data_IF_661275571932
#
_entry.id   IF_661275571932
#
_cell.length_a   1.000
_cell.length_b   1.000
_cell.length_c   1.000
_cell.angle_alpha   90.00
_cell.angle_beta   90.00
_cell.angle_gamma   90.00
#
_symmetry.space_group_name_H-M   'P 1'
#
loop_
_entity.id
_entity.type
_entity.pdbx_description
1 polymer ?
#
# COMPACT_ATOMS: atom_id res chain seq x y z
N UNK A 1 -2.22 -0.46 -34.19
CA UNK A 1 -2.23 -0.97 -32.85
C UNK A 1 -3.17 -1.97 -32.78
N UNK A 2 -2.66 -3.06 -31.98
CA UNK A 2 -3.08 -4.45 -31.85
C UNK A 2 -3.90 -4.71 -30.48
N UNK A 3 -4.86 -4.93 -29.48
CA UNK A 3 -5.08 -5.29 -28.31
C UNK A 3 -5.46 -6.46 -28.17
N UNK A 4 -4.86 -7.15 -26.99
CA UNK A 4 -4.84 -8.40 -26.70
C UNK A 4 -4.75 -9.01 -24.59
N UNK A 5 -5.47 -9.87 -25.01
CA UNK A 5 -5.86 -10.21 -23.07
C UNK A 5 -5.09 -11.60 -22.69
N UNK A 6 -4.14 -11.45 -21.28
CA UNK A 6 -4.41 -12.41 -20.85
C UNK A 6 -4.82 -12.87 -19.62
N UNK A 7 -4.77 -13.83 -19.03
CA UNK A 7 -4.84 -14.28 -17.66
C UNK A 7 -3.80 -14.87 -16.85
N UNK A 8 -2.37 -15.07 -17.48
CA UNK A 8 -0.90 -15.20 -17.23
C UNK A 8 -0.24 -14.84 -17.46
N UNK A 9 1.13 -14.21 -16.99
CA UNK A 9 1.98 -13.31 -17.39
C UNK A 9 3.30 -14.23 -17.93
N UNK A 10 3.63 -14.28 -19.11
CA UNK A 10 4.73 -15.19 -19.76
C UNK A 10 5.98 -14.65 -19.53
N UNK A 11 7.12 -14.64 -19.47
CA UNK A 11 8.33 -14.03 -18.94
C UNK A 11 8.24 -13.16 -19.84
N UNK A 12 8.45 -13.18 -21.28
CA UNK A 12 8.28 -12.36 -22.56
C UNK A 12 7.28 -10.80 -22.16
N UNK A 13 5.85 -11.33 -22.00
CA UNK A 13 4.92 -10.57 -21.60
C UNK A 13 5.79 -9.80 -20.22
N UNK A 14 6.10 -10.08 -18.66
CA UNK A 14 6.65 -9.67 -18.09
C UNK A 14 7.44 -8.47 -17.89
N UNK A 15 8.67 -9.20 -18.84
CA UNK A 15 10.00 -8.13 -19.71
C UNK A 15 9.06 -7.04 -20.68
N UNK A 16 8.16 -7.34 -20.85
CA UNK A 16 7.44 -6.50 -22.05
C UNK A 16 6.88 -5.34 -21.11
N UNK A 17 5.98 -5.37 -20.18
CA UNK A 17 5.68 -4.88 -19.23
C UNK A 17 6.71 -3.90 -18.38
N UNK A 18 7.82 -4.38 -17.95
CA UNK A 18 9.20 -4.05 -17.25
C UNK A 18 9.60 -2.86 -17.89
N UNK A 19 9.63 -3.23 -19.57
CA UNK A 19 10.12 -2.22 -20.43
C UNK A 19 9.10 -1.25 -20.39
N UNK A 20 7.79 -1.58 -20.52
CA UNK A 20 6.76 -0.09 -20.42
C UNK A 20 6.44 0.55 -19.10
N UNK A 21 6.80 -0.29 -18.39
CA UNK A 21 7.02 0.43 -16.76
C UNK A 21 8.47 1.34 -16.35
N UNK A 22 9.34 1.12 -17.65
CA UNK A 22 11.18 1.76 -17.51
C UNK A 22 10.71 3.02 -18.20
N UNK A 23 9.83 3.16 -19.71
CA UNK A 23 9.60 4.03 -20.14
C UNK A 23 8.81 5.34 -19.47
N UNK A 24 7.82 4.74 -18.86
CA UNK A 24 7.11 5.53 -17.89
C UNK A 24 7.53 6.13 -17.14
N UNK A 25 8.07 5.72 -16.49
CA UNK A 25 9.19 6.21 -15.27
C UNK A 25 10.21 7.09 -15.27
N UNK A 26 10.63 6.68 -16.65
CA UNK A 26 11.94 7.66 -17.31
C UNK A 26 10.99 8.96 -17.19
N UNK A 27 10.04 9.22 -18.16
CA UNK A 27 9.47 9.92 -18.64
C UNK A 27 8.68 10.55 -17.42
N UNK A 28 7.95 10.29 -16.37
CA UNK A 28 7.22 10.58 -15.26
C UNK A 28 7.58 9.73 -14.01
N UNK A 29 8.73 10.10 -13.51
CA UNK A 29 9.25 9.93 -12.48
C UNK A 29 8.43 9.36 -11.17
N UNK A 30 7.33 10.40 -11.06
CA UNK A 30 6.31 10.36 -10.09
C UNK A 30 5.08 9.52 -10.17
N UNK A 31 4.79 8.66 -11.42
CA UNK A 31 4.02 7.89 -11.85
C UNK A 31 4.22 6.88 -11.81
N UNK A 32 4.90 6.21 -10.86
CA UNK A 32 5.87 4.66 -10.54
C UNK A 32 4.46 4.02 -11.02
N UNK A 33 4.13 3.23 -11.63
CA UNK A 33 3.18 1.95 -11.63
C UNK A 33 3.62 1.12 -10.96
N UNK A 34 2.61 0.67 -9.89
CA UNK A 34 2.44 -0.53 -8.85
C UNK A 34 1.62 -1.66 -9.79
N UNK A 35 2.34 -2.62 -10.58
CA UNK A 35 1.55 -3.71 -10.83
C UNK A 35 1.49 -4.66 -9.78
N UNK A 36 -0.12 -5.52 -9.99
CA UNK A 36 -0.44 -6.22 -9.24
C UNK A 36 0.22 -7.24 -9.84
N UNK A 37 0.64 -8.67 -8.54
CA UNK A 37 1.35 -9.69 -9.15
C UNK A 37 0.50 -10.42 -10.22
N UNK A 38 1.71 -11.23 -10.31
CA UNK A 38 0.94 -12.52 -10.77
C UNK A 38 0.08 -13.95 -10.45
N UNK A 39 -0.50 -13.23 -9.58
CA UNK A 39 -2.50 -13.75 -8.77
C UNK A 39 -3.13 -14.40 -9.54
N UNK A 40 -3.78 -15.30 -9.35
CA UNK A 40 -4.56 -16.03 -9.76
C UNK A 40 -5.87 -15.85 -10.70
N UNK A 41 -6.18 -14.67 -9.86
CA UNK A 41 -7.38 -13.53 -10.54
C UNK A 41 -7.30 -12.41 -11.41
N UNK A 42 -5.86 -12.30 -11.51
CA UNK A 42 -5.89 -11.10 -12.15
C UNK A 42 -5.73 -11.02 -13.91
N UNK A 43 -6.53 -10.04 -14.68
CA UNK A 43 -6.45 -10.61 -15.77
C UNK A 43 -5.79 -8.82 -16.20
N UNK A 44 -4.96 -9.19 -17.67
CA UNK A 44 -4.06 -8.00 -18.24
C UNK A 44 -4.28 -7.84 -19.70
N UNK A 45 -4.74 -6.64 -19.85
CA UNK A 45 -5.12 -6.24 -21.75
C UNK A 45 -4.05 -5.33 -21.84
N UNK A 46 -3.79 -5.31 -23.07
CA UNK A 46 -2.44 -4.94 -23.47
C UNK A 46 -2.40 -4.41 -25.41
N UNK A 47 -1.97 -3.46 -25.55
CA UNK A 47 -2.18 -2.14 -26.74
C UNK A 47 -0.78 -2.81 -27.29
N UNK A 48 -0.30 -3.10 -28.49
CA UNK A 48 0.61 -3.22 -29.18
C UNK A 48 0.56 -2.39 -30.75
N UNK A 49 1.71 -2.05 -30.85
CA UNK A 49 2.11 -1.57 -31.96
C UNK A 49 3.52 -1.90 -32.14
N UNK A 50 3.34 -2.46 -34.05
CA UNK A 50 5.13 -2.88 -34.53
C UNK A 50 6.00 -3.59 -33.25
N UNK A 51 5.21 -4.74 -32.53
CA UNK A 51 5.81 -5.72 -31.79
C UNK A 51 6.00 -5.23 -30.26
N UNK A 52 6.08 -3.84 -30.10
CA UNK A 52 6.08 -2.96 -29.04
C UNK A 52 4.95 -3.15 -27.71
N UNK A 53 5.06 -3.30 -27.19
CA UNK A 53 3.78 -2.78 -26.01
C UNK A 53 3.84 -1.24 -25.35
N UNK A 54 2.67 -0.59 -25.84
CA UNK A 54 1.99 0.49 -25.94
C UNK A 54 1.65 0.76 -24.90
N UNK A 55 1.22 -0.13 -24.34
CA UNK A 55 0.07 0.54 -23.03
C UNK A 55 -0.36 -0.98 -22.54
N UNK A 56 -0.87 -1.23 -21.09
CA UNK A 56 -1.38 -2.51 -20.55
C UNK A 56 -2.21 -1.91 -19.25
N UNK A 57 -3.00 -2.83 -19.15
CA UNK A 57 -4.01 -2.46 -17.94
C UNK A 57 -4.42 -4.04 -17.74
N UNK A 58 -3.91 -4.12 -15.81
CA UNK A 58 -4.25 -5.31 -15.17
C UNK A 58 -5.99 -4.96 -14.43
N UNK A 59 -6.41 -5.80 -13.94
CA UNK A 59 -7.46 -5.74 -13.53
C UNK A 59 -7.79 -7.37 -12.57
N UNK A 60 -8.05 -6.71 -11.04
CA UNK A 60 -7.91 -8.05 -10.38
C UNK A 60 -9.44 -7.78 -9.30
N UNK A 61 -9.89 -8.62 -8.71
CA UNK A 61 -11.13 -8.59 -7.74
C UNK A 61 -10.65 -8.35 -6.41
N UNK A 62 -10.71 -7.48 -5.56
CA UNK A 62 -10.29 -7.13 -4.65
C UNK A 62 -11.75 -7.12 -3.50
N UNK A 63 -11.89 -8.52 -2.62
CA UNK A 63 -13.34 -8.51 -2.27
C UNK A 63 -12.89 -8.16 -0.87
N UNK A 64 -13.10 -7.05 -0.41
CA UNK A 64 -12.77 -6.47 0.75
C UNK A 64 -14.41 -6.50 1.54
N UNK A 65 -14.68 -5.42 2.26
CA UNK A 65 -15.84 -4.57 2.77
C UNK A 65 -16.95 -4.32 2.01
N UNK A 66 -15.89 -4.08 0.57
CA UNK A 66 -17.34 -3.83 -0.46
C UNK A 66 -15.93 -4.10 -1.93
N UNK A 67 -16.48 -4.46 -2.59
CA UNK A 67 -15.73 -5.57 -3.87
C UNK A 67 -15.59 -4.26 -4.80
N UNK A 68 -14.31 -3.92 -5.48
CA UNK A 68 -14.23 -3.17 -6.17
C UNK A 68 -13.23 -4.31 -7.43
N UNK A 69 -13.20 -3.68 -8.36
CA UNK A 69 -12.09 -4.39 -9.47
C UNK A 69 -10.72 -3.17 -9.63
N UNK A 70 -10.04 -3.81 -8.76
CA UNK A 70 -8.85 -3.29 -8.52
C UNK A 70 -7.97 -3.00 -10.10
N UNK A 71 -7.75 -1.59 -10.47
CA UNK A 71 -6.88 -1.53 -11.99
C UNK A 71 -5.75 -0.88 -11.47
N UNK A 72 -4.31 -1.94 -12.48
CA UNK A 72 -3.24 -0.83 -12.77
C UNK A 72 -3.18 -0.58 -14.00
N UNK A 73 -2.71 0.38 -14.74
CA UNK A 73 -2.47 0.93 -16.05
C UNK A 73 -1.19 1.87 -16.04
N UNK A 74 -0.58 1.48 -17.22
CA UNK A 74 0.27 2.41 -18.21
C UNK A 74 0.32 2.64 -19.54
N UNK A 75 0.75 3.49 -19.86
CA UNK A 75 0.11 4.37 -21.45
C UNK A 75 1.91 4.66 -21.81
N UNK A 76 2.05 4.15 -23.03
CA UNK A 76 4.10 4.72 -23.49
C UNK A 76 3.45 6.11 -23.55
N UNK A 77 4.39 6.78 -22.88
CA UNK A 77 4.41 8.49 -23.18
C UNK A 77 4.04 8.93 -24.54
N UNK A 78 5.27 8.43 -25.66
CA UNK A 78 4.96 8.62 -26.45
C UNK A 78 3.57 8.43 -27.51
N UNK A 79 2.92 7.52 -26.96
CA UNK A 79 1.12 6.81 -27.31
C UNK A 79 0.11 7.53 -27.16
N UNK A 80 0.41 8.44 -25.86
CA UNK A 80 -0.76 9.04 -24.88
C UNK A 80 -1.78 9.90 -25.90
N UNK A 81 -2.60 11.05 -25.64
CA UNK A 81 -3.25 11.17 -26.06
C UNK A 81 -4.48 10.46 -27.30
N UNK A 82 -3.57 9.10 -27.63
CA UNK A 82 -4.43 8.64 -29.31
C UNK A 82 -5.56 7.58 -28.59
N UNK A 83 -5.85 7.51 -27.00
CA UNK A 83 -7.29 7.07 -26.89
C UNK A 83 -6.76 5.64 -26.19
N UNK A 84 -5.45 5.23 -25.67
CA UNK A 84 -4.82 3.27 -25.76
C UNK A 84 -5.72 3.65 -24.48
N UNK A 85 -5.69 4.26 -23.07
CA UNK A 85 -6.04 3.82 -21.91
C UNK A 85 -7.45 3.42 -22.14
N UNK A 86 -8.27 4.25 -22.52
CA UNK A 86 -9.70 4.30 -22.70
C UNK A 86 -10.20 3.20 -23.39
N UNK A 87 -9.54 2.80 -24.62
CA UNK A 87 -10.02 1.15 -25.09
C UNK A 87 -9.65 0.03 -24.14
N UNK A 88 -8.18 0.17 -23.53
CA UNK A 88 -7.99 -0.46 -22.52
C UNK A 88 -9.00 -1.02 -21.21
N UNK A 89 -9.35 0.06 -20.86
CA UNK A 89 -10.49 0.48 -19.61
C UNK A 89 -11.83 -0.02 -20.12
N UNK A 90 -12.01 0.41 -21.69
CA UNK A 90 -13.51 -0.55 -22.03
C UNK A 90 -13.08 -1.80 -22.47
N UNK A 91 -11.85 -2.41 -22.37
CA UNK A 91 -12.19 -3.47 -22.07
C UNK A 91 -12.02 -4.30 -21.31
N UNK A 92 -11.37 -4.17 -19.96
CA UNK A 92 -11.49 -4.17 -18.90
C UNK A 92 -12.82 -4.00 -18.25
N UNK A 93 -13.89 -3.11 -18.43
CA UNK A 93 -15.05 -3.22 -18.36
C UNK A 93 -16.07 -4.44 -19.17
N UNK A 94 -15.92 -4.31 -19.86
CA UNK A 94 -16.55 -5.89 -20.90
C UNK A 94 -16.15 -7.05 -20.47
N UNK A 95 -14.85 -7.41 -19.95
CA UNK A 95 -14.53 -8.62 -19.47
C UNK A 95 -15.50 -8.80 -17.73
N UNK A 96 -15.39 -7.56 -17.23
CA UNK A 96 -16.03 -7.60 -15.57
C UNK A 96 -17.50 -7.59 -15.95
N UNK A 97 -17.90 -7.17 -16.63
CA UNK A 97 -19.32 -7.29 -16.58
C UNK A 97 -19.96 -8.98 -17.24
N UNK A 98 -18.60 -9.22 -18.08
CA UNK A 98 -19.40 -11.30 -17.79
C UNK A 98 -18.56 -11.84 -17.42
N UNK A 99 -17.74 -11.17 -16.17
CA UNK A 99 -17.27 -12.25 -15.46
C UNK A 99 -17.48 -12.28 -14.25
N UNK A 100 -17.74 -10.93 -13.55
CA UNK A 100 -18.24 -10.49 -12.03
C UNK A 100 -19.93 -9.79 -12.15
N UNK A 101 -20.67 -9.97 -11.15
CA UNK A 101 -21.97 -9.49 -11.01
C UNK A 101 -21.76 -8.46 -9.76
N UNK A 102 -22.57 -7.15 -10.01
CA UNK A 102 -22.36 -6.24 -8.89
C UNK A 102 -23.63 -5.82 -8.99
N UNK A 103 -23.93 -5.52 -7.84
CA UNK A 103 -25.83 -4.89 -6.92
C UNK A 103 -25.89 -3.55 -7.69
N UNK A 104 -25.53 -2.71 -7.83
CA UNK A 104 -25.51 -1.85 -8.76
C UNK A 104 -25.25 -2.03 -10.52
N UNK A 105 -26.36 -1.51 -11.16
CA UNK A 105 -26.03 -1.37 -12.38
C UNK A 105 -24.20 -0.43 -13.07
N UNK A 106 -23.42 -1.12 -12.43
CA UNK A 106 -22.38 0.02 -12.48
C UNK A 106 -21.34 -1.09 -12.25
N UNK A 107 -19.91 -0.76 -12.64
CA UNK A 107 -18.90 -1.39 -12.43
C UNK A 107 -17.89 -0.92 -11.17
N UNK A 108 -17.88 -0.83 -10.39
CA UNK A 108 -17.15 -0.16 -9.41
C UNK A 108 -15.93 -0.49 -9.58
N UNK A 109 -14.81 0.53 -9.84
CA UNK A 109 -13.21 0.41 -9.85
C UNK A 109 -12.39 1.46 -8.88
N UNK A 110 -11.37 0.86 -8.08
CA UNK A 110 -10.18 1.25 -7.24
C UNK A 110 -8.81 1.32 -7.95
N UNK A 111 -8.00 1.95 -8.19
CA UNK A 111 -6.73 2.36 -8.08
C UNK A 111 -5.97 3.19 -7.42
N UNK A 112 -4.76 2.65 -7.13
CA UNK A 112 -3.84 2.96 -6.37
C UNK A 112 -2.80 4.28 -7.18
N UNK A 113 -2.78 5.66 -6.93
CA UNK A 113 -2.09 6.51 -7.90
C UNK A 113 -1.27 7.27 -6.82
N UNK A 114 0.11 7.43 -7.00
CA UNK A 114 0.74 8.47 -6.35
C UNK A 114 0.36 9.95 -6.25
N UNK A 115 -0.05 10.64 -4.83
CA UNK A 115 -0.88 11.65 -5.02
C UNK A 115 -0.06 13.06 -5.81
N UNK A 116 1.29 12.74 -6.43
CA UNK A 116 1.71 13.81 -7.24
C UNK A 116 1.83 13.41 -8.23
N UNK A 117 1.46 12.70 -9.07
CA UNK A 117 0.96 12.24 -10.85
C UNK A 117 -0.06 12.92 -11.40
N UNK A 118 0.70 14.16 -12.20
CA UNK A 118 0.43 14.90 -13.03
C UNK A 118 -0.63 14.03 -14.12
N UNK A 119 0.26 13.25 -14.89
CA UNK A 119 -0.19 12.64 -15.48
C UNK A 119 -1.77 11.76 -15.69
N UNK A 120 -1.87 11.33 -13.88
CA UNK A 120 -2.81 10.64 -14.14
C UNK A 120 -3.96 11.29 -13.33
N UNK A 121 -4.19 12.57 -12.70
CA UNK A 121 -4.79 13.35 -12.03
C UNK A 121 -6.26 13.63 -13.35
N UNK A 122 -5.68 14.03 -14.39
CA UNK A 122 -6.72 14.46 -15.43
C UNK A 122 -7.92 13.49 -16.19
N UNK A 123 -7.04 12.42 -16.27
CA UNK A 123 -7.80 11.25 -16.45
C UNK A 123 -8.37 10.71 -15.85
N UNK A 124 -8.32 10.66 -14.09
CA UNK A 124 -9.32 10.60 -12.82
C UNK A 124 -10.05 11.78 -12.86
N UNK A 125 -10.10 12.41 -13.17
CA UNK A 125 -11.39 14.04 -12.93
C UNK A 125 -12.25 13.53 -14.54
N UNK A 126 -11.69 13.07 -15.72
CA UNK A 126 -12.76 12.95 -16.77
C UNK A 126 -13.50 11.27 -16.51
N UNK A 127 -12.64 10.53 -15.32
CA UNK A 127 -13.67 9.40 -15.08
C UNK A 127 -14.36 9.72 -14.13
N UNK A 128 -14.48 10.99 -13.58
CA UNK A 128 -15.84 11.26 -12.34
C UNK A 128 -15.18 10.60 -11.00
N UNK A 129 -13.88 10.04 -10.88
CA UNK A 129 -13.55 9.41 -9.55
C UNK A 129 -13.04 10.43 -8.55
N UNK A 130 -13.32 9.96 -7.43
CA UNK A 130 -13.34 10.91 -5.96
C UNK A 130 -12.04 9.96 -5.27
N UNK A 131 -11.07 10.59 -4.62
CA UNK A 131 -10.24 10.05 -3.69
C UNK A 131 -10.88 9.67 -2.42
N UNK A 132 -10.77 8.27 -2.47
CA UNK A 132 -11.17 7.57 -1.09
C UNK A 132 -10.48 7.61 0.06
N UNK A 133 -9.18 7.61 -0.28
CA UNK A 133 -7.99 7.44 1.30
C UNK A 133 -6.70 8.01 0.81
N UNK A 134 -6.19 8.72 1.69
CA UNK A 134 -4.56 8.88 0.73
C UNK A 134 -3.63 8.07 2.39
N UNK A 135 -2.92 7.81 2.21
CA UNK A 135 -1.40 7.53 2.75
C UNK A 135 -0.02 8.16 2.49
N UNK A 136 0.66 8.46 3.37
CA UNK A 136 1.81 9.32 3.51
C UNK A 136 2.64 7.31 4.06
N UNK A 137 3.84 7.75 3.19
CA UNK A 137 5.12 7.27 2.82
C UNK A 137 6.10 8.24 3.80
N UNK A 138 6.31 7.73 4.64
CA UNK A 138 7.47 9.01 5.95
C UNK A 138 8.52 7.91 6.08
N UNK A 139 9.72 8.85 6.37
CA UNK A 139 10.78 7.55 6.15
C UNK A 139 11.44 8.54 7.13
N UNK A 140 12.32 8.02 8.19
CA UNK A 140 13.27 8.71 8.63
C UNK A 140 14.75 7.85 8.43
N UNK A 141 15.84 9.09 8.41
CA UNK A 141 17.31 8.59 8.48
C UNK A 141 17.84 8.28 9.42
N UNK A 142 18.81 6.71 9.79
CA UNK A 142 19.25 6.51 10.77
C UNK A 142 20.61 6.90 10.39
N UNK A 143 21.47 7.07 9.77
CA UNK A 143 22.91 7.12 9.63
C UNK A 143 23.23 8.08 10.78
N UNK A 144 22.41 8.99 11.21
CA UNK A 144 22.54 10.03 12.61
C UNK A 144 22.18 9.07 13.82
N UNK A 145 23.28 8.39 14.42
CA UNK A 145 23.08 7.91 15.60
C UNK A 145 22.87 9.00 16.66
N UNK A 146 21.70 9.33 17.69
CA UNK A 146 21.38 9.61 18.65
C UNK A 146 21.04 8.98 19.90
N UNK A 147 22.03 8.79 20.98
CA UNK A 147 21.69 8.24 22.01
C UNK A 147 20.13 8.75 23.14
N UNK A 148 19.51 8.01 23.44
CA UNK A 148 18.60 8.24 24.04
C UNK A 148 18.12 7.37 24.91
N UNK A 149 17.30 7.62 26.28
CA UNK A 149 17.37 7.35 27.16
C UNK A 149 16.02 6.45 27.05
N UNK A 150 15.83 5.09 27.94
CA UNK A 150 14.35 4.81 28.03
C UNK A 150 14.15 5.19 29.34
N UNK A 151 12.69 5.26 29.90
CA UNK A 151 11.85 5.83 31.55
C UNK A 151 12.10 4.28 31.99
N UNK A 152 12.35 4.42 32.99
CA UNK A 152 12.45 3.27 33.94
C UNK A 152 10.99 2.20 33.82
N UNK A 153 11.54 1.30 33.59
CA UNK A 153 10.28 0.23 33.31
C UNK A 153 9.60 0.22 32.16
N UNK A 154 10.11 0.81 31.43
CA UNK A 154 9.64 0.32 29.63
C UNK A 154 10.79 -0.07 29.04
N UNK A 155 10.35 -0.74 28.57
CA UNK A 155 10.95 -1.98 27.37
C UNK A 155 10.35 -2.63 26.15
N UNK A 156 10.91 -2.73 25.05
CA UNK A 156 9.97 -3.29 23.81
C UNK A 156 10.58 -4.79 23.96
N UNK A 157 9.81 -5.62 23.70
CA UNK A 157 10.22 -7.03 23.46
C UNK A 157 9.95 -7.78 22.36
N UNK A 158 10.35 -8.26 21.35
CA UNK A 158 9.85 -9.71 20.65
C UNK A 158 8.60 -10.84 21.49
N UNK A 159 7.85 -11.13 20.21
CA UNK A 159 6.64 -11.58 21.03
C UNK A 159 6.79 -12.60 20.22
N UNK A 160 5.95 -13.80 20.49
CA UNK A 160 5.38 -15.01 20.19
C UNK A 160 3.99 -15.30 20.06
N UNK A 161 3.70 -14.35 21.52
CA UNK A 161 1.98 -14.84 22.35
C UNK A 161 1.27 -14.03 21.26
N UNK A 162 0.60 -14.90 20.10
CA UNK A 162 -0.48 -14.27 19.53
C UNK A 162 -1.73 -13.55 20.00
N UNK A 163 -2.12 -14.18 21.02
CA UNK A 163 -3.08 -14.01 21.87
C UNK A 163 -2.90 -12.52 22.51
N UNK A 164 -1.88 -12.02 23.00
CA UNK A 164 -1.59 -11.14 23.64
C UNK A 164 -1.35 -9.74 22.89
N UNK A 165 -0.76 -10.65 21.47
CA UNK A 165 -0.51 -9.48 20.25
C UNK A 165 -1.92 -9.25 19.43
N UNK A 166 -3.20 -10.20 19.38
CA UNK A 166 -4.34 -9.91 18.87
C UNK A 166 -5.43 -8.89 19.87
N UNK A 167 -4.97 -8.87 21.34
CA UNK A 167 -5.47 -8.47 22.08
C UNK A 167 -5.34 -6.73 22.37
N UNK A 168 -3.63 -6.54 21.83
CA UNK A 168 -3.41 -5.32 21.67
C UNK A 168 -4.02 -4.53 20.75
N UNK A 169 -3.92 -5.35 19.45
CA UNK A 169 -4.52 -4.91 18.38
C UNK A 169 -5.90 -4.76 17.93
N UNK A 170 -6.78 -5.15 18.64
CA UNK A 170 -7.95 -5.26 18.90
C UNK A 170 -8.23 -3.85 19.76
N UNK A 171 -7.43 -3.82 21.14
CA UNK A 171 -7.81 -2.35 21.80
C UNK A 171 -7.24 -0.99 21.28
N UNK A 172 -5.99 -1.13 20.17
CA UNK A 172 -5.63 -0.29 19.81
C UNK A 172 -5.89 0.25 18.96
N UNK A 173 -6.67 -0.57 17.51
CA UNK A 173 -7.13 -0.22 16.58
C UNK A 173 -8.81 -0.34 16.20
N UNK A 174 -9.47 -0.68 17.53
CA UNK A 174 -11.00 -0.99 17.36
C UNK A 174 -11.49 -1.78 16.66
N UNK A 175 -10.17 -3.38 15.99
CA UNK A 175 -10.89 -4.27 15.22
C UNK A 175 -11.37 -4.92 16.16
N UNK A 176 -12.69 -5.49 15.16
CA UNK A 176 -13.55 -6.74 15.66
C UNK A 176 -12.07 -7.89 16.22
N UNK A 177 -12.32 -8.44 17.10
CA UNK A 177 -11.66 -9.81 17.84
C UNK A 177 -10.98 -10.79 16.47
N UNK A 178 -12.02 -11.25 16.04
CA UNK A 178 -11.63 -12.12 14.77
C UNK A 178 -10.66 -11.64 13.54
N UNK A 179 -10.72 -10.32 13.26
CA UNK A 179 -9.77 -9.83 12.09
C UNK A 179 -8.78 -9.63 12.59
N UNK A 180 -8.33 -9.03 14.04
CA UNK A 180 -7.40 -8.49 15.03
C UNK A 180 -6.77 -10.05 14.90
N UNK A 181 -6.90 -10.89 15.43
CA UNK A 181 -6.54 -12.32 15.13
C UNK A 181 -6.06 -12.96 13.95
N UNK A 182 -6.94 -12.77 12.64
CA UNK A 182 -6.22 -13.20 11.72
C UNK A 182 -5.35 -12.31 10.95
N UNK A 183 -5.13 -11.09 11.55
CA UNK A 183 -4.30 -10.05 11.08
C UNK A 183 -3.05 -10.51 11.64
N UNK A 184 -2.91 -10.51 12.91
CA UNK A 184 -1.79 -11.25 13.52
C UNK A 184 -1.19 -12.39 13.26
N UNK A 185 -2.13 -13.37 12.68
CA UNK A 185 -1.63 -14.88 12.21
C UNK A 185 -1.05 -14.02 10.48
N UNK A 186 -1.65 -13.92 10.41
CA UNK A 186 -0.82 -13.30 8.78
C UNK A 186 0.58 -12.68 9.18
N UNK A 187 0.67 -11.46 9.83
CA UNK A 187 2.11 -11.19 10.22
C UNK A 187 3.16 -12.32 10.58
N UNK A 188 2.27 -12.99 11.46
CA UNK A 188 3.30 -14.44 11.95
C UNK A 188 3.79 -15.34 11.20
N UNK A 189 3.17 -15.46 10.26
CA UNK A 189 3.75 -16.30 8.90
C UNK A 189 4.82 -15.33 7.79
N UNK A 190 4.47 -14.52 7.59
CA UNK A 190 5.70 -13.63 7.34
C UNK A 190 7.44 -13.47 8.06
N UNK A 191 8.19 -14.83 6.95
CA UNK A 191 9.62 -14.87 7.51
C UNK A 191 10.40 -13.87 7.96
N UNK A 192 10.22 -12.73 7.59
CA UNK A 192 11.03 -11.40 7.06
C UNK A 192 10.55 -10.30 8.64
N UNK A 193 9.12 -10.78 9.09
CA UNK A 193 8.14 -9.85 10.19
C UNK A 193 8.59 -10.27 11.66
N UNK A 194 8.66 -8.93 12.10
CA UNK A 194 8.86 -9.84 13.54
C UNK A 194 8.22 -8.73 14.81
N UNK A 195 6.89 -9.06 15.80
CA UNK A 195 6.18 -8.60 16.30
C UNK A 195 6.93 -8.39 17.72
N UNK A 196 6.74 -6.89 18.17
CA UNK A 196 7.03 -6.69 19.69
C UNK A 196 6.24 -6.24 20.31
N UNK A 197 5.88 -6.36 21.69
CA UNK A 197 5.47 -5.41 22.95
C UNK A 197 6.06 -4.85 23.60
N UNK A 198 5.69 -3.52 23.34
CA UNK A 198 5.92 -2.29 24.48
C UNK A 198 5.54 -2.48 25.84
N UNK A 199 6.50 -2.79 27.11
CA UNK A 199 6.20 -2.83 28.41
C UNK A 199 6.65 -1.50 28.85
N UNK A 200 5.46 -1.17 30.04
CA UNK A 200 5.63 0.29 30.86
C UNK A 200 5.17 -0.70 32.60
N UNK A 201 5.59 -0.54 33.00
CA UNK A 201 5.80 -0.87 34.76
C UNK A 201 5.21 -1.95 34.60
N UNK A 202 5.64 -3.23 34.02
CA UNK A 202 5.18 -4.57 33.81
C UNK A 202 3.79 -5.03 33.82
N UNK A 203 3.11 -3.48 32.56
CA UNK A 203 2.03 -3.92 31.68
C UNK A 203 2.28 -4.01 30.34
N UNK A 204 1.62 -4.35 29.76
CA UNK A 204 1.75 -4.42 27.99
C UNK A 204 1.07 -3.13 27.67
N UNK A 205 1.86 -1.77 27.19
CA UNK A 205 1.08 -1.07 26.96
C UNK A 205 1.31 -0.43 25.35
N UNK A 206 1.57 -1.38 24.14
CA UNK A 206 1.35 -1.40 23.03
C UNK A 206 2.23 -2.27 22.24
N UNK A 207 2.42 -2.04 21.03
CA UNK A 207 2.39 -3.46 20.26
C UNK A 207 3.25 -2.11 18.83
N UNK A 208 4.20 -3.24 18.29
CA UNK A 208 4.77 -2.66 17.05
C UNK A 208 5.03 -4.13 16.15
N UNK A 209 5.17 -3.81 14.86
CA UNK A 209 6.02 -4.96 13.66
C UNK A 209 6.85 -3.71 13.14
N UNK A 210 8.16 -5.25 12.93
CA UNK A 210 8.74 -4.62 12.75
C UNK A 210 9.00 -5.55 11.02
N UNK A 211 9.55 -5.52 9.35
CA UNK A 211 9.39 -5.88 8.25
C UNK A 211 11.21 -5.43 7.68
N UNK A 212 11.83 -5.93 7.85
CA UNK A 212 13.54 -5.54 7.12
C UNK A 212 13.34 -6.67 6.23
N UNK A 213 13.92 -5.21 5.33
CA UNK A 213 14.49 -5.28 3.36
C UNK A 213 15.46 -4.59 3.31
N UNK A 214 16.45 -5.60 2.79
CA UNK A 214 17.65 -4.83 2.32
C UNK A 214 18.25 -3.91 3.77
N UNK A 215 18.72 -2.88 3.61
CA UNK A 215 18.90 -1.45 4.25
C UNK A 215 17.85 -0.87 5.13
N UNK A 216 16.75 -1.01 4.55
CA UNK A 216 15.27 -0.37 5.20
C UNK A 216 14.14 -1.44 5.99
N UNK A 217 13.67 -0.62 7.19
CA UNK A 217 12.82 -1.45 7.99
C UNK A 217 11.75 -0.84 7.72
N UNK A 218 10.84 -1.73 7.24
CA UNK A 218 8.99 -1.15 7.58
C UNK A 218 8.43 -0.82 9.07
N UNK A 219 7.95 -0.11 9.70
CA UNK A 219 7.35 0.18 11.13
C UNK A 219 5.94 0.19 10.79
N UNK A 220 5.41 -1.26 11.04
CA UNK A 220 3.53 -1.82 10.96
C UNK A 220 2.81 -1.84 12.07
N UNK A 221 1.83 -1.57 12.30
CA UNK A 221 0.45 -1.55 13.29
C UNK A 221 1.27 -0.89 14.71
N UNK A 222 2.23 0.09 14.90
CA UNK A 222 2.85 0.45 15.73
C UNK A 222 1.39 1.76 16.32
N UNK A 223 1.24 1.00 17.91
CA UNK A 223 0.21 1.58 18.85
C UNK A 223 0.42 1.70 20.36
N UNK A 224 0.02 2.65 20.54
CA UNK A 224 0.15 2.45 22.75
C UNK A 224 -1.58 2.38 23.12
N UNK A 225 -0.99 1.36 23.41
CA UNK A 225 -2.35 1.06 24.02
C UNK A 225 -3.50 2.10 24.91
N UNK A 226 -4.69 2.25 24.70
CA UNK A 226 -5.47 3.58 25.08
C UNK A 226 -4.92 3.88 26.48
N UNK A 227 -5.28 3.43 27.43
CA UNK A 227 -4.78 3.10 28.44
C UNK A 227 -3.53 4.41 29.25
N UNK A 228 -2.66 4.23 28.02
CA UNK A 228 -1.29 4.40 28.23
C UNK A 228 -0.82 5.42 27.08
N UNK A 229 -1.38 6.20 26.73
CA UNK A 229 -2.20 6.77 25.60
C UNK A 229 -1.29 8.94 26.25
N UNK A 230 -0.63 9.56 25.84
CA UNK A 230 -0.45 10.84 26.14
C UNK A 230 0.27 11.30 26.89
N UNK A 231 1.31 10.04 27.49
CA UNK A 231 2.04 9.94 28.30
C UNK A 231 3.75 10.27 27.79
N UNK A 232 3.76 10.63 26.75
CA UNK A 232 5.02 10.16 25.62
C UNK A 232 5.50 8.98 25.40
N UNK A 233 4.94 8.14 26.04
CA UNK A 233 5.19 6.71 25.17
C UNK A 233 5.18 5.85 23.87
N UNK A 234 5.11 6.82 22.99
CA UNK A 234 4.83 6.51 21.58
C UNK A 234 6.15 6.96 21.44
N UNK A 235 6.98 8.40 21.47
CA UNK A 235 8.54 8.78 21.01
C UNK A 235 8.90 7.19 22.00
N UNK A 236 9.02 7.51 22.92
CA UNK A 236 9.90 6.24 23.95
C UNK A 236 9.92 4.89 22.48
N UNK A 237 8.95 4.50 22.17
CA UNK A 237 8.53 3.05 21.59
C UNK A 237 9.47 3.42 20.11
N UNK A 238 9.34 4.40 19.58
CA UNK A 238 10.10 4.74 18.61
C UNK A 238 11.62 4.90 18.81
N UNK A 239 12.32 5.21 19.68
CA UNK A 239 13.36 4.92 20.80
C UNK A 239 13.66 3.84 20.76
N UNK A 240 12.88 2.72 21.17
CA UNK A 240 13.25 1.32 21.21
C UNK A 240 13.21 0.82 20.04
N UNK A 241 12.62 1.20 19.35
CA UNK A 241 12.58 0.88 17.52
C UNK A 241 14.02 0.81 17.15
N UNK A 242 14.13 1.99 17.36
CA UNK A 242 15.78 2.19 16.98
C UNK A 242 17.07 1.46 17.25
N UNK A 243 16.74 1.33 18.49
CA UNK A 243 17.75 0.42 19.39
C UNK A 243 17.84 -1.07 19.03
N UNK A 244 16.60 -1.42 18.34
CA UNK A 244 16.49 -3.02 18.00
C UNK A 244 17.04 -2.88 16.82
N UNK A 245 17.16 -2.03 15.76
CA UNK A 245 17.41 -2.23 14.17
C UNK A 245 18.48 -2.20 14.38
N UNK A 246 18.96 -3.50 13.47
CA UNK A 246 20.24 -4.14 13.08
C UNK A 246 20.96 -2.64 12.23
N UNK A 247 22.26 -2.82 12.24
CA UNK A 247 23.59 -1.41 11.66
C UNK A 247 23.13 -1.37 10.30
N UNK A 248 23.10 -2.32 9.97
CA UNK A 248 22.92 -1.99 8.32
C UNK A 248 22.01 -1.12 7.95
N UNK A 249 20.61 -1.17 8.85
CA UNK A 249 19.61 -0.80 8.72
C UNK A 249 19.80 0.78 8.48
N UNK A 250 19.60 1.52 7.21
CA UNK A 250 19.80 3.11 7.02
C UNK A 250 18.71 3.53 7.06
N UNK A 251 17.63 3.10 6.84
CA UNK A 251 16.07 3.69 6.84
C UNK A 251 15.17 3.11 7.48
N UNK A 252 14.36 4.10 7.89
CA UNK A 252 12.71 3.45 8.69
C UNK A 252 11.64 4.33 8.03
N UNK A 253 10.66 3.31 7.57
CA UNK A 253 9.37 3.91 7.13
C UNK A 253 8.50 3.10 7.82
N UNK A 254 7.28 4.47 7.25
CA UNK A 254 6.24 3.78 7.87
C UNK A 254 5.13 4.50 6.99
N UNK A 255 3.71 3.56 6.81
CA UNK A 255 2.76 4.53 6.00
C UNK A 255 1.70 4.86 7.07
N UNK A 256 0.92 6.47 6.77
CA UNK A 256 0.47 6.74 7.95
C UNK A 256 -0.40 7.39 6.85
N UNK A 257 -2.18 6.71 7.12
CA UNK A 257 -3.38 7.10 6.38
C UNK A 257 -3.50 9.15 6.96
N UNK A 258 -3.98 9.69 6.13
CA UNK A 258 -4.27 11.07 6.21
C UNK A 258 -5.45 11.29 7.27
N UNK A 259 -6.07 10.59 7.71
CA UNK A 259 -7.35 10.42 9.25
C UNK A 259 -6.30 10.11 10.39
N UNK A 260 -5.52 10.10 10.49
CA UNK A 260 -4.37 9.84 11.51
C UNK A 260 -3.65 10.76 11.61
N UNK A 261 -3.91 12.41 11.81
CA UNK A 261 -3.49 13.76 12.45
C UNK A 261 -2.57 13.56 13.37
N UNK A 262 -2.56 12.70 14.20
CA UNK A 262 -1.95 12.63 15.66
C UNK A 262 -0.68 11.64 15.23
N UNK A 263 -0.42 10.38 14.46
CA UNK A 263 0.12 9.65 14.53
C UNK A 263 1.30 10.18 12.93
N UNK A 264 0.43 10.82 12.27
CA UNK A 264 1.60 11.82 11.22
C UNK A 264 1.98 12.91 12.38
N UNK A 265 1.53 13.69 13.04
CA UNK A 265 2.45 14.33 13.36
C UNK A 265 3.55 14.60 14.47
N UNK A 266 3.30 13.25 15.08
CA UNK A 266 4.23 12.31 16.00
C UNK A 266 5.47 11.77 15.30
N UNK A 267 5.49 11.39 13.57
CA UNK A 267 6.42 10.93 13.41
C UNK A 267 7.04 12.57 12.69
N UNK A 268 6.24 13.38 12.12
CA UNK A 268 6.86 14.51 11.58
C UNK A 268 7.81 15.01 12.97
N UNK A 269 7.29 15.33 13.92
CA UNK A 269 7.96 15.57 14.70
C UNK A 269 9.58 15.16 15.41
N UNK A 270 9.42 13.63 15.49
CA UNK A 270 10.34 12.73 15.75
C UNK A 270 11.68 12.65 14.64
N UNK A 271 11.53 13.66 13.54
CA UNK A 271 12.36 13.54 12.21
C UNK A 271 11.79 12.83 11.33
N UNK A 272 11.12 12.38 10.91
CA UNK A 272 10.66 11.66 9.36
C UNK A 272 10.31 12.78 8.53
N UNK A 273 10.52 12.20 7.82
CA UNK A 273 10.36 13.04 6.06
C UNK A 273 8.86 12.35 5.61
N UNK A 274 8.03 13.33 4.87
CA UNK A 274 7.08 12.56 4.00
C UNK A 274 7.66 12.46 2.30
N UNK A 275 8.00 11.32 1.94
CA UNK A 275 8.44 11.18 1.01
C UNK A 275 7.37 10.78 -0.32
N UNK A 276 6.66 10.35 -0.30
CA UNK A 276 5.42 9.97 -0.91
C UNK A 276 3.83 9.83 -0.49
N UNK A 277 2.65 10.58 -1.33
CA UNK A 277 1.53 10.05 -0.69
C UNK A 277 0.99 9.00 -2.18
N UNK A 278 0.11 7.83 -1.15
CA UNK A 278 -0.28 7.11 -2.35
C UNK A 278 -1.72 7.51 -1.96
N UNK A 279 -2.86 8.01 -3.01
CA UNK A 279 -3.89 8.27 -3.08
C UNK A 279 -4.75 6.62 -3.71
N UNK A 280 -5.68 6.21 -2.89
CA UNK A 280 -6.62 5.84 -3.72
C UNK A 280 -7.82 5.98 -4.00
N UNK A 281 -8.28 6.01 -5.52
CA UNK A 281 -9.24 6.71 -6.30
C UNK A 281 -10.14 5.65 -6.21
N UNK A 282 -11.54 5.82 -6.34
CA UNK A 282 -12.17 5.04 -6.49
C UNK A 282 -13.58 5.60 -7.92
N UNK A 283 -14.00 5.30 -8.79
CA UNK A 283 -14.87 5.60 -9.93
C UNK A 283 -15.93 4.30 -10.42
N UNK A 284 -16.73 4.66 -11.52
CA UNK A 284 -17.63 3.54 -11.70
C UNK A 284 -18.20 3.68 -13.03
N UNK A 285 -18.33 2.87 -13.46
CA UNK A 285 -18.32 2.99 -15.23
C UNK A 285 -19.95 2.22 -15.01
N UNK A 286 -20.97 2.74 -16.02
CA UNK A 286 -22.33 2.11 -16.61
C UNK A 286 -21.65 0.94 -17.09
N UNK A 287 -22.67 -0.68 -17.04
CA UNK A 287 -23.02 -1.70 -17.24
C UNK A 287 -23.64 -1.49 -18.41
N UNK A 288 -22.79 -1.72 -19.41
CA UNK A 288 -23.37 -1.55 -21.63
C UNK A 288 -24.42 -2.82 -21.44
N UNK A 289 -25.83 -2.36 -21.30
CA UNK A 289 -26.56 -2.82 -22.05
C UNK A 289 -26.31 -3.54 -23.40
N UNK A 290 -26.39 -4.63 -23.75
CA UNK A 290 -26.14 -6.06 -24.76
C UNK A 290 -26.92 -5.93 -25.73
#
# INVERSE_FOLDING_TARGET
>A
MKFTQSSALTPALKQAIESLASRCLAADPQCSPVWADDDTDTVFFFSWENQVLTGALSVSLYEEAAPALLISASVDPDYRGKGIFRRLLEKAAAYAQKHYTFSEHKLPFSCYINGSCSQAIPVLDHLGAYCASREFLLSLDLKKKTAFELPAGFEAAASKDLNLLASLQEACFDYPPQSAAAYISMLSEEPSLSSYVVWYKKRAAGLFHLLLSENTAYLMGFAIHPDFRRQGLAVHALNAVRALLPEQISSLRVQVADRNPVAYHLYLTYGFCTQECVCEYHFSLPVQDS
#
